data_IF_545131568629
#
_entry.id   IF_545131568629
#
_cell.length_a   1.000
_cell.length_b   1.000
_cell.length_c   1.000
_cell.angle_alpha   90.00
_cell.angle_beta   90.00
_cell.angle_gamma   90.00
#
_symmetry.space_group_name_H-M   'P 1'
#
loop_
_entity.id
_entity.type
_entity.pdbx_description
1 polymer ?
#
# COMPACT_ATOMS: atom_id res chain seq x y z
N UNK A 1 14.72 -22.46 18.03
CA UNK A 1 16.07 -22.70 17.24
C UNK A 1 17.17 -21.45 16.94
N UNK A 2 18.05 -21.43 17.30
CA UNK A 2 19.03 -19.89 17.46
C UNK A 2 20.12 -20.23 16.30
N UNK A 3 20.49 -19.18 15.57
CA UNK A 3 21.44 -19.57 14.88
C UNK A 3 22.41 -17.64 15.12
N UNK A 4 23.78 -17.89 14.90
CA UNK A 4 24.61 -16.88 15.03
C UNK A 4 25.19 -16.88 13.71
N UNK A 5 25.15 -16.05 12.86
CA UNK A 5 25.97 -15.46 12.05
C UNK A 5 27.33 -14.81 12.40
N UNK A 6 28.27 -15.88 12.49
CA UNK A 6 29.46 -15.40 12.69
C UNK A 6 30.30 -14.54 11.80
N UNK A 7 31.55 -13.99 12.04
CA UNK A 7 32.55 -13.39 10.79
C UNK A 7 33.07 -14.31 10.87
N UNK A 8 34.55 -15.38 9.94
CA UNK A 8 35.73 -15.90 9.77
C UNK A 8 36.28 -15.07 11.01
N UNK A 9 37.32 -16.36 11.30
CA UNK A 9 38.41 -16.08 12.27
C UNK A 9 39.38 -15.64 11.19
N UNK A 10 39.57 -13.92 12.08
CA UNK A 10 40.30 -13.26 11.05
C UNK A 10 40.71 -12.00 11.70
N UNK A 11 39.19 -11.33 11.01
CA UNK A 11 38.50 -9.96 11.11
C UNK A 11 37.76 -9.84 12.58
N UNK A 12 38.22 -9.42 13.70
CA UNK A 12 37.78 -9.52 15.07
C UNK A 12 37.12 -8.23 14.70
N UNK A 13 35.40 -7.93 14.16
CA UNK A 13 34.52 -7.25 14.49
C UNK A 13 33.58 -7.45 15.14
N UNK A 14 33.90 -7.69 16.59
CA UNK A 14 32.51 -8.20 17.22
C UNK A 14 30.93 -6.94 17.30
N UNK A 15 31.15 -6.00 16.51
CA UNK A 15 30.22 -5.44 16.33
C UNK A 15 29.46 -5.72 15.30
N UNK A 16 29.18 -6.20 14.40
CA UNK A 16 28.64 -7.05 13.27
C UNK A 16 28.32 -8.51 13.63
N UNK A 17 28.47 -9.10 15.04
CA UNK A 17 27.53 -10.31 15.13
C UNK A 17 26.05 -9.96 15.53
N UNK A 18 25.23 -10.74 14.56
CA UNK A 18 23.64 -11.09 14.90
C UNK A 18 23.30 -12.60 15.06
N UNK A 19 22.44 -12.45 15.94
CA UNK A 19 22.16 -13.58 17.00
C UNK A 19 20.13 -13.78 15.52
N UNK A 20 19.63 -14.62 15.62
CA UNK A 20 18.71 -15.24 14.91
C UNK A 20 17.87 -16.55 15.75
N UNK A 21 16.82 -16.14 16.27
CA UNK A 21 16.03 -16.99 16.70
C UNK A 21 14.64 -16.97 16.11
N UNK A 22 14.50 -18.52 16.52
CA UNK A 22 13.31 -18.86 14.96
C UNK A 22 12.47 -19.69 16.60
N UNK A 23 11.02 -19.17 16.26
CA UNK A 23 10.00 -20.08 17.08
C UNK A 23 8.74 -20.66 16.47
N UNK A 24 8.73 -22.19 16.53
CA UNK A 24 7.80 -22.74 15.97
C UNK A 24 6.77 -23.42 16.56
N UNK A 25 5.78 -23.58 15.97
CA UNK A 25 5.12 -24.22 16.76
C UNK A 25 4.45 -25.44 16.95
N UNK A 26 3.61 -26.01 17.40
CA UNK A 26 3.61 -28.03 17.33
C UNK A 26 3.50 -28.45 16.39
N UNK A 27 3.15 -28.16 15.27
CA UNK A 27 2.94 -28.13 13.85
C UNK A 27 4.16 -28.10 12.76
N UNK A 28 5.60 -27.49 13.83
CA UNK A 28 6.71 -27.30 12.99
C UNK A 28 6.53 -26.26 11.79
N UNK A 29 5.48 -24.81 11.96
CA UNK A 29 5.81 -23.88 11.24
C UNK A 29 6.12 -22.37 11.79
N UNK A 30 7.13 -21.94 11.60
CA UNK A 30 7.73 -20.77 11.85
C UNK A 30 6.62 -19.65 11.93
N UNK A 31 6.59 -19.57 13.61
CA UNK A 31 5.18 -18.49 13.96
C UNK A 31 6.06 -17.10 14.60
N UNK A 32 7.24 -16.85 14.72
CA UNK A 32 7.66 -15.56 15.53
C UNK A 32 9.50 -15.97 15.27
N UNK A 33 9.89 -15.09 14.36
CA UNK A 33 11.19 -14.59 14.06
C UNK A 33 12.01 -13.42 14.82
N UNK A 34 12.65 -13.20 15.60
CA UNK A 34 13.54 -12.21 16.15
C UNK A 34 15.43 -12.13 15.37
N UNK A 35 16.08 -11.05 15.33
CA UNK A 35 17.24 -10.94 14.71
C UNK A 35 17.47 -9.65 15.83
N UNK A 36 18.65 -10.05 16.35
CA UNK A 36 19.15 -9.37 17.83
C UNK A 36 20.50 -9.20 17.47
N UNK A 37 21.05 -7.75 17.50
CA UNK A 37 22.23 -7.20 17.55
C UNK A 37 22.85 -6.22 19.16
N UNK A 38 23.59 -6.86 19.78
CA UNK A 38 24.20 -6.01 20.86
C UNK A 38 23.38 -6.00 21.69
N UNK A 39 22.14 -7.47 21.80
CA UNK A 39 20.83 -7.52 22.35
C UNK A 39 19.54 -6.52 22.63
N UNK A 40 19.80 -6.13 21.54
CA UNK A 40 18.64 -5.18 21.32
C UNK A 40 17.75 -5.84 19.96
N UNK A 41 16.50 -6.06 19.85
CA UNK A 41 16.11 -6.43 18.22
C UNK A 41 16.28 -5.29 17.74
N UNK A 42 16.84 -6.15 16.28
CA UNK A 42 16.73 -5.06 14.73
C UNK A 42 15.22 -5.66 14.24
N UNK A 43 14.55 -6.57 14.34
CA UNK A 43 13.43 -6.96 13.59
C UNK A 43 12.81 -8.26 14.27
N UNK A 44 11.51 -7.91 14.59
CA UNK A 44 10.78 -8.91 14.63
C UNK A 44 9.70 -9.76 13.83
N UNK A 45 9.63 -10.78 13.71
CA UNK A 45 8.25 -10.97 12.48
C UNK A 45 7.44 -11.90 13.13
N UNK A 46 6.14 -11.75 12.58
CA UNK A 46 5.14 -13.18 13.44
C UNK A 46 4.23 -13.18 11.90
N UNK A 47 4.02 -14.50 11.92
CA UNK A 47 3.76 -15.42 11.08
C UNK A 47 2.02 -16.09 11.27
N UNK A 48 1.42 -15.76 10.15
CA UNK A 48 -0.49 -16.18 10.52
C UNK A 48 -0.21 -17.21 9.18
N UNK A 49 -1.10 -18.76 10.37
CA UNK A 49 -0.90 -19.37 8.80
C UNK A 49 -2.66 -19.82 9.04
N UNK A 50 -3.27 -20.67 8.04
CA UNK A 50 -4.66 -20.51 8.35
C UNK A 50 -4.10 -22.40 8.39
N UNK A 51 -5.92 -23.23 9.11
CA UNK A 51 -5.86 -24.37 9.50
C UNK A 51 -5.78 -25.53 8.59
N UNK A 52 -5.32 -25.10 7.01
CA UNK A 52 -4.60 -26.00 6.38
C UNK A 52 -3.02 -25.64 6.24
N UNK A 53 -2.59 -24.73 7.27
CA UNK A 53 -0.83 -24.83 7.30
C UNK A 53 -0.65 -23.82 6.25
N UNK A 54 -1.12 -23.05 5.30
CA UNK A 54 -0.49 -21.80 4.51
C UNK A 54 -0.94 -20.86 5.07
N UNK A 55 0.55 -19.70 4.75
CA UNK A 55 0.92 -18.57 5.45
C UNK A 55 -0.08 -17.78 4.66
N UNK A 56 -1.08 -17.14 5.90
CA UNK A 56 -2.21 -15.89 5.66
C UNK A 56 -1.61 -14.60 5.70
N UNK A 57 -0.44 -14.43 6.58
CA UNK A 57 0.23 -13.26 7.07
C UNK A 57 1.81 -13.43 7.27
N UNK A 58 2.29 -12.16 7.01
CA UNK A 58 3.38 -11.64 7.73
C UNK A 58 3.58 -10.78 8.02
N UNK A 59 3.75 -10.09 9.42
CA UNK A 59 4.05 -8.78 9.90
C UNK A 59 5.60 -8.78 10.19
N UNK A 60 6.28 -7.82 10.00
CA UNK A 60 7.18 -7.05 9.98
C UNK A 60 7.42 -5.64 10.86
N UNK A 61 8.64 -6.10 12.15
CA UNK A 61 8.87 -4.84 12.92
C UNK A 61 9.73 -4.48 12.63
N UNK A 62 10.74 -3.36 12.60
CA UNK A 62 11.93 -2.74 12.67
C UNK A 62 12.65 -2.14 13.46
N UNK A 63 13.46 -2.57 13.55
CA UNK A 63 14.13 -0.88 14.16
C UNK A 63 14.07 0.06 13.23
N UNK A 64 13.50 1.60 13.89
CA UNK A 64 13.54 2.46 13.45
C UNK A 64 14.10 3.62 14.41
N UNK A 65 14.78 4.69 14.13
CA UNK A 65 14.75 6.11 15.04
C UNK A 65 13.49 7.06 15.39
N UNK A 66 12.76 7.02 16.45
CA UNK A 66 11.63 7.61 16.35
C UNK A 66 12.28 9.50 16.58
N UNK A 67 10.86 10.26 16.29
CA UNK A 67 11.07 11.56 16.14
C UNK A 67 12.09 12.52 17.42
N UNK A 68 12.76 11.20 18.61
CA UNK A 68 13.23 12.03 19.62
C UNK A 68 14.31 11.41 19.61
N UNK A 69 14.54 10.58 18.76
CA UNK A 69 16.02 10.40 18.02
C UNK A 69 16.28 8.84 18.97
N UNK A 70 15.61 7.81 19.82
CA UNK A 70 15.11 6.64 20.36
C UNK A 70 14.75 5.66 19.47
N UNK A 71 16.08 4.76 19.47
CA UNK A 71 16.17 3.71 18.11
C UNK A 71 15.19 2.48 19.43
N UNK A 72 13.65 2.30 18.61
CA UNK A 72 12.86 0.73 18.72
C UNK A 72 12.53 0.52 17.70
N UNK A 73 11.56 -0.40 18.16
CA UNK A 73 10.72 -1.42 17.10
C UNK A 73 9.38 -0.18 16.74
N UNK A 74 9.29 -0.35 14.79
CA UNK A 74 7.85 0.25 14.39
C UNK A 74 7.06 0.07 15.51
N UNK A 75 5.95 1.38 15.67
CA UNK A 75 4.83 0.97 16.24
C UNK A 75 3.67 0.18 15.39
N UNK A 76 3.63 0.54 13.89
CA UNK A 76 2.64 -0.25 13.29
C UNK A 76 3.86 -1.23 12.02
N UNK A 77 3.53 -2.73 12.59
CA UNK A 77 4.18 -3.40 11.56
C UNK A 77 3.67 -3.58 10.11
N UNK A 78 5.06 -3.72 9.06
CA UNK A 78 4.76 -3.93 7.49
C UNK A 78 4.17 -4.98 7.77
N UNK A 79 2.94 -5.18 6.93
CA UNK A 79 2.05 -6.36 6.46
C UNK A 79 1.93 -6.82 5.41
N UNK A 80 2.49 -8.26 5.14
CA UNK A 80 2.33 -8.63 4.25
C UNK A 80 1.28 -9.62 4.04
N UNK A 81 0.12 -9.68 2.67
CA UNK A 81 -1.08 -10.53 3.04
C UNK A 81 -0.77 -11.67 1.92
N UNK A 82 -1.12 -12.82 2.00
CA UNK A 82 -0.91 -14.05 1.10
C UNK A 82 -2.76 -14.90 0.80
N UNK A 83 -2.74 -14.85 -0.22
CA UNK A 83 -4.14 -15.27 -1.07
C UNK A 83 -3.97 -16.81 -2.11
N UNK A 84 -4.62 -18.05 -1.13
CA UNK A 84 -4.15 -19.03 -1.99
C UNK A 84 -5.51 -19.50 -2.84
N UNK A 85 -5.09 -20.32 -4.19
CA UNK A 85 -6.53 -21.18 -4.73
C UNK A 85 -5.83 -22.47 -4.45
N UNK A 86 -6.75 -23.35 -3.71
CA UNK A 86 -5.64 -24.58 -3.08
C UNK A 86 -4.52 -24.21 -2.33
N UNK A 87 -3.85 -25.33 -3.13
CA UNK A 87 -2.14 -24.87 -2.29
C UNK A 87 -1.43 -24.38 -3.39
N UNK A 88 -1.69 -23.14 -4.47
CA UNK A 88 -1.36 -22.61 -4.89
C UNK A 88 -1.16 -20.74 -4.73
N UNK A 89 -0.14 -20.18 -4.57
CA UNK A 89 -0.03 -18.38 -3.89
C UNK A 89 -0.62 -17.94 -5.59
N UNK A 90 -1.63 -17.23 -5.08
CA UNK A 90 -2.01 -16.31 -6.13
C UNK A 90 -1.98 -14.62 -6.09
N UNK A 91 -2.15 -14.82 -4.99
CA UNK A 91 -1.96 -13.46 -4.40
C UNK A 91 -0.97 -12.77 -3.20
N UNK A 92 0.11 -12.08 -3.66
CA UNK A 92 0.97 -11.40 -2.53
C UNK A 92 0.84 -9.85 -2.29
N UNK A 93 0.25 -9.47 -1.38
CA UNK A 93 -0.52 -7.87 -1.02
C UNK A 93 0.51 -7.30 0.41
N UNK A 94 1.12 -5.83 0.01
CA UNK A 94 1.73 -5.31 0.75
C UNK A 94 0.76 -3.83 0.96
N UNK A 95 1.18 -2.91 1.97
CA UNK A 95 0.13 -1.47 1.79
C UNK A 95 0.40 -1.37 0.42
N UNK A 96 1.25 -0.90 -0.11
CA UNK A 96 2.12 -0.05 -1.43
C UNK A 96 1.50 -1.45 -2.63
N UNK A 97 1.87 -2.38 -2.69
CA UNK A 97 1.55 -2.92 -4.21
C UNK A 97 0.78 -4.38 -4.13
N UNK A 98 0.23 -5.20 -5.01
CA UNK A 98 -0.85 -6.36 -4.97
C UNK A 98 0.42 -6.97 -6.03
N UNK A 99 0.69 -8.44 -6.01
CA UNK A 99 1.01 -9.23 -6.83
C UNK A 99 0.01 -9.90 -7.11
N UNK A 100 -0.22 -10.35 -8.42
CA UNK A 100 -1.20 -11.83 -8.57
C UNK A 100 -0.58 -12.32 -9.52
N UNK A 101 -0.91 -14.12 -9.48
CA UNK A 101 -0.17 -14.66 -10.49
C UNK A 101 -1.25 -15.66 -10.66
N UNK A 102 -1.35 -15.91 -12.38
CA UNK A 102 -2.27 -16.71 -13.10
C UNK A 102 -1.43 -18.21 -13.03
N UNK A 103 -1.75 -18.80 -13.02
CA UNK A 103 -1.24 -20.36 -13.02
C UNK A 103 -1.85 -21.29 -14.55
N UNK A 104 -1.36 -22.07 -14.91
CA UNK A 104 -1.62 -23.01 -16.07
C UNK A 104 -2.77 -23.41 -15.28
N UNK A 105 -4.09 -23.68 -16.10
CA UNK A 105 -4.82 -24.73 -15.16
C UNK A 105 -4.32 -26.29 -15.48
N UNK A 106 -4.69 -26.52 -13.79
CA UNK A 106 -4.40 -27.87 -13.70
C UNK A 106 -2.85 -27.78 -12.86
N UNK A 107 -1.73 -26.86 -13.18
CA UNK A 107 -0.65 -27.08 -13.18
C UNK A 107 0.37 -25.80 -12.04
N UNK A 108 1.52 -25.79 -11.55
CA UNK A 108 1.54 -24.91 -10.62
C UNK A 108 2.86 -23.60 -11.84
N UNK A 109 2.79 -23.82 -12.79
CA UNK A 109 3.52 -23.07 -14.04
C UNK A 109 2.80 -22.02 -13.91
N UNK A 110 3.48 -20.53 -13.63
CA UNK A 110 2.90 -19.48 -13.44
C UNK A 110 2.76 -18.69 -14.70
N UNK A 111 2.41 -18.66 -15.48
CA UNK A 111 1.65 -17.94 -16.95
C UNK A 111 1.80 -16.51 -16.57
N UNK A 112 1.67 -15.52 -16.03
CA UNK A 112 0.96 -14.50 -16.03
C UNK A 112 1.39 -14.00 -14.59
N UNK A 113 1.95 -13.02 -14.42
CA UNK A 113 2.54 -12.11 -13.05
C UNK A 113 2.11 -10.68 -13.16
N UNK A 114 1.20 -10.02 -12.50
CA UNK A 114 0.21 -8.95 -12.68
C UNK A 114 0.99 -7.97 -11.51
N UNK A 115 1.65 -7.06 -11.61
CA UNK A 115 1.79 -6.06 -10.27
C UNK A 115 0.94 -4.88 -10.20
N UNK A 116 0.17 -4.53 -9.25
CA UNK A 116 -0.57 -3.22 -8.73
C UNK A 116 -0.13 -2.75 -8.16
N UNK A 117 -0.06 -1.10 -7.97
CA UNK A 117 0.33 -0.39 -7.01
C UNK A 117 -1.29 -0.14 -6.34
N UNK A 118 -1.14 -0.49 -4.87
CA UNK A 118 -2.45 0.15 -3.95
C UNK A 118 -2.86 1.39 -4.05
N UNK A 119 -4.16 1.72 -3.70
CA UNK A 119 -5.00 2.56 -3.90
C UNK A 119 -4.77 4.15 -3.49
N UNK A 120 -3.80 3.96 -2.10
CA UNK A 120 -3.16 5.46 -1.65
C UNK A 120 -1.86 5.67 -2.94
N UNK A 121 -1.23 5.06 -3.73
CA UNK A 121 -0.61 5.89 -5.00
C UNK A 121 -1.79 6.10 -6.25
N UNK A 122 -2.53 5.02 -6.41
CA UNK A 122 -3.59 5.65 -7.46
C UNK A 122 -4.28 6.70 -7.01
N UNK A 123 -4.60 7.25 -5.69
CA UNK A 123 -5.21 8.25 -5.46
C UNK A 123 -3.82 10.19 -5.47
N UNK A 124 -3.34 9.04 -5.28
CA UNK A 124 -1.50 10.49 -5.53
C UNK A 124 -1.57 10.50 -7.06
N UNK A 125 -2.12 9.19 -8.16
CA UNK A 125 -1.75 9.42 -9.36
C UNK A 125 -3.09 10.16 -9.93
N UNK A 126 -4.00 10.06 -9.16
CA UNK A 126 -5.32 10.87 -9.84
C UNK A 126 -5.67 12.19 -10.53
N UNK A 127 -5.86 12.26 -10.93
CA UNK A 127 -5.87 13.71 -12.15
C UNK A 127 -7.00 14.29 -11.13
N UNK A 128 -6.86 15.66 -10.60
CA UNK A 128 -7.73 16.32 -9.86
C UNK A 128 -8.44 16.77 -10.84
N UNK A 129 -10.21 17.27 -10.80
CA UNK A 129 -11.01 17.66 -11.69
C UNK A 129 -10.48 18.69 -12.17
N UNK A 130 -9.84 19.96 -11.74
CA UNK A 130 -9.17 20.93 -11.97
C UNK A 130 -8.26 20.51 -13.44
N UNK A 131 -7.14 19.60 -13.50
CA UNK A 131 -5.84 18.62 -14.13
C UNK A 131 -6.74 18.23 -15.39
N UNK A 132 -8.07 17.64 -14.99
CA UNK A 132 -8.60 17.05 -15.55
C UNK A 132 -9.56 17.97 -16.89
N UNK A 133 -10.45 19.25 -16.44
CA UNK A 133 -10.69 20.18 -17.35
C UNK A 133 -9.90 20.87 -17.96
N UNK A 134 -8.52 21.23 -17.28
CA UNK A 134 -7.28 22.07 -18.16
C UNK A 134 -6.93 21.60 -19.29
N UNK A 135 -6.64 19.93 -19.30
CA UNK A 135 -6.35 19.24 -19.88
C UNK A 135 -7.50 18.68 -21.31
N UNK A 136 -8.31 18.86 -21.10
CA UNK A 136 -9.98 19.01 -21.80
C UNK A 136 -9.71 20.55 -22.57
N UNK A 137 -9.49 21.20 -21.96
CA UNK A 137 -9.65 22.11 -22.76
C UNK A 137 -8.34 23.01 -22.68
N UNK A 138 -7.29 22.39 -23.29
CA UNK A 138 -6.21 22.27 -23.78
C UNK A 138 -5.97 21.35 -24.94
N UNK A 139 -6.70 20.35 -25.58
CA UNK A 139 -7.16 19.71 -26.83
C UNK A 139 -7.34 20.95 -28.39
N UNK A 140 -7.57 21.96 -27.72
CA UNK A 140 -8.01 23.10 -28.98
C UNK A 140 -6.99 24.17 -29.25
N UNK A 141 -5.54 23.50 -28.95
CA UNK A 141 -4.26 24.31 -28.76
C UNK A 141 -3.49 25.40 -28.16
N UNK A 142 -4.68 25.76 -26.94
CA UNK A 142 -3.75 26.89 -26.07
C UNK A 142 -4.19 26.23 -24.84
N UNK A 143 -3.09 25.96 -24.56
CA UNK A 143 -2.93 25.80 -23.09
C UNK A 143 -3.31 26.53 -21.91
N UNK A 144 -4.90 25.86 -21.42
CA UNK A 144 -5.67 26.69 -20.24
C UNK A 144 -4.99 26.51 -19.02
N UNK A 145 -4.21 27.65 -18.70
CA UNK A 145 -4.17 27.84 -16.99
C UNK A 145 -4.84 28.63 -16.11
N UNK A 146 -5.61 27.62 -15.18
CA UNK A 146 -6.53 28.40 -14.20
C UNK A 146 -6.02 28.59 -13.44
N UNK A 147 -6.60 29.81 -12.59
CA UNK A 147 -6.15 31.00 -11.66
C UNK A 147 -6.45 30.18 -10.58
N UNK A 148 -5.04 30.42 -9.21
CA UNK A 148 -5.60 29.52 -8.55
C UNK A 148 -6.74 29.15 -7.36
N UNK A 149 -7.20 30.75 -7.74
CA UNK A 149 -8.84 31.00 -6.83
C UNK A 149 -9.84 29.64 -7.92
N UNK A 150 -9.89 29.73 -8.71
CA UNK A 150 -10.58 28.55 -9.79
C UNK A 150 -10.32 27.35 -9.33
N UNK A 151 -8.95 26.73 -9.06
CA UNK A 151 -8.32 25.64 -8.63
C UNK A 151 -9.20 25.06 -7.56
N UNK A 152 -8.56 26.24 -6.49
CA UNK A 152 -9.39 25.69 -5.05
C UNK A 152 -10.69 25.70 -4.78
N UNK A 153 -11.65 26.37 -5.89
CA UNK A 153 -13.15 26.02 -6.06
C UNK A 153 -13.26 24.79 -6.28
N UNK A 154 -12.89 24.41 -7.58
CA UNK A 154 -12.93 23.05 -8.48
C UNK A 154 -12.43 22.09 -7.46
N UNK A 155 -11.05 22.08 -6.51
CA UNK A 155 -10.96 21.11 -5.85
C UNK A 155 -12.13 20.92 -4.30
N UNK A 156 -12.56 21.93 -4.09
CA UNK A 156 -13.83 22.23 -3.32
C UNK A 156 -14.80 20.95 -3.73
N UNK A 157 -15.19 21.46 -5.33
CA UNK A 157 -16.43 20.88 -5.25
C UNK A 157 -16.12 19.90 -5.59
N UNK A 158 -14.99 19.00 -5.63
CA UNK A 158 -14.78 17.43 -6.25
C UNK A 158 -14.77 16.57 -5.25
N UNK A 159 -14.75 17.41 -3.67
CA UNK A 159 -14.47 16.87 -2.32
C UNK A 159 -16.28 17.14 -2.30
N UNK A 160 -17.09 18.02 -2.43
CA UNK A 160 -18.66 17.82 -2.54
C UNK A 160 -19.24 16.68 -2.90
N UNK A 161 -18.94 16.59 -4.29
CA UNK A 161 -19.43 15.48 -5.05
C UNK A 161 -19.28 14.13 -4.89
N UNK A 162 -17.81 14.01 -4.37
CA UNK A 162 -17.25 12.82 -4.20
C UNK A 162 -18.39 12.03 -2.29
N UNK A 163 -18.38 13.48 -1.47
CA UNK A 163 -18.71 13.31 -0.25
C UNK A 163 -20.52 12.62 -0.87
N UNK A 164 -21.09 13.20 -1.65
CA UNK A 164 -22.71 13.47 -2.21
C UNK A 164 -23.47 14.65 -1.36
N UNK A 165 -22.56 15.78 -1.31
CA UNK A 165 -23.05 16.25 -0.21
C UNK A 165 -22.52 18.12 -0.78
N UNK A 166 -23.08 18.50 -2.23
CA UNK A 166 -22.97 19.44 -2.94
C UNK A 166 -23.67 20.60 -2.34
N UNK A 167 -23.09 21.68 -1.77
CA UNK A 167 -23.41 22.67 -1.14
C UNK A 167 -24.20 23.83 -1.71
N UNK A 168 -25.28 24.43 -1.47
CA UNK A 168 -26.16 25.65 -2.09
C UNK A 168 -25.41 26.41 -2.86
N UNK A 169 -24.24 27.11 -2.24
CA UNK A 169 -23.45 27.88 -3.21
C UNK A 169 -22.54 27.19 -4.25
N UNK A 170 -22.59 25.92 -4.09
CA UNK A 170 -21.54 25.10 -5.62
C UNK A 170 -22.53 25.22 -6.78
N UNK A 171 -23.97 24.37 -5.99
CA UNK A 171 -24.97 24.47 -7.05
C UNK A 171 -25.44 25.61 -7.71
N UNK A 172 -25.45 26.87 -6.80
CA UNK A 172 -25.80 28.02 -7.57
C UNK A 172 -24.79 28.92 -8.32
N UNK A 173 -23.30 28.68 -7.91
CA UNK A 173 -22.10 29.08 -9.26
C UNK A 173 -22.36 28.04 -10.38
N UNK A 174 -22.25 26.64 -9.94
CA UNK A 174 -22.62 25.49 -11.54
C UNK A 174 -23.50 25.89 -12.38
N UNK A 175 -24.58 26.57 -11.80
CA UNK A 175 -25.72 27.54 -12.39
C UNK A 175 -25.58 28.62 -13.30
N UNK A 176 -24.70 29.18 -12.96
CA UNK A 176 -24.43 30.25 -13.57
C UNK A 176 -23.40 29.95 -14.09
N UNK A 177 -22.19 29.24 -15.01
CA UNK A 177 -21.55 28.19 -15.51
C UNK A 177 -22.53 27.82 -16.70
N UNK A 178 -23.38 27.64 -16.45
CA UNK A 178 -24.31 26.19 -17.37
C UNK A 178 -24.22 24.96 -17.26
N UNK A 179 -23.57 24.46 -15.78
CA UNK A 179 -23.18 23.32 -15.80
C UNK A 179 -24.33 22.77 -14.73
N UNK A 180 -24.23 20.94 -14.57
CA UNK A 180 -24.99 21.00 -13.41
C UNK A 180 -23.89 19.78 -13.20
N UNK A 181 -24.08 19.30 -11.86
CA UNK A 181 -23.22 18.44 -10.55
C UNK A 181 -23.10 17.15 -11.56
N UNK A 182 -24.30 16.52 -12.08
CA UNK A 182 -23.84 15.59 -13.11
C UNK A 182 -23.30 15.06 -14.14
N UNK A 183 -23.04 16.73 -14.50
CA UNK A 183 -21.91 16.28 -15.87
C UNK A 183 -20.62 16.47 -15.24
N UNK A 184 -20.43 17.37 -14.28
CA UNK A 184 -19.23 17.40 -13.31
C UNK A 184 -18.95 16.12 -12.79
N UNK A 185 -19.59 15.72 -12.50
CA UNK A 185 -20.01 14.04 -11.49
C UNK A 185 -18.99 13.15 -12.24
N UNK A 186 -19.54 13.23 -13.38
CA UNK A 186 -19.05 12.15 -14.73
C UNK A 186 -17.58 11.90 -14.78
N UNK A 187 -16.68 13.63 -15.07
CA UNK A 187 -15.26 13.73 -14.52
C UNK A 187 -15.10 13.79 -13.62
N UNK A 188 -15.10 13.72 -12.53
CA UNK A 188 -14.48 12.86 -11.34
C UNK A 188 -14.45 11.87 -11.52
N UNK A 189 -12.94 11.29 -11.35
CA UNK A 189 -12.90 9.76 -11.33
C UNK A 189 -12.97 9.41 -10.23
N UNK A 190 -13.53 8.32 -9.81
CA UNK A 190 -14.44 7.15 -8.78
C UNK A 190 -13.39 7.21 -7.97
N UNK A 191 -13.75 7.35 -7.03
CA UNK A 191 -12.77 6.76 -5.64
C UNK A 191 -12.79 5.36 -5.70
N UNK A 192 -11.16 4.99 -5.56
CA UNK A 192 -10.34 3.89 -5.92
C UNK A 192 -11.14 2.74 -4.24
N UNK A 193 -12.30 2.29 -4.23
CA UNK A 193 -12.42 1.19 -2.95
C UNK A 193 -11.67 0.25 -3.21
N UNK A 194 -11.12 -0.32 -2.41
CA UNK A 194 -10.23 -1.62 -2.64
C UNK A 194 -11.29 -2.66 -2.69
N UNK A 195 -11.63 -3.83 -3.08
CA UNK A 195 -12.54 -4.80 -2.71
C UNK A 195 -12.53 -5.35 -1.28
N UNK A 196 -13.27 -5.07 -0.44
CA UNK A 196 -13.76 -5.79 0.72
C UNK A 196 -13.52 -7.32 0.63
N UNK A 197 -12.66 -7.83 0.81
CA UNK A 197 -12.95 -9.86 0.95
C UNK A 197 -13.51 -9.96 2.50
#
# INVERSE_FOLDING_TARGET
TEKTDRIPAGVIRTDDERTHHYHYDSQHRLVFYTRIQHGEPLVESRYLYDPLGRRMAKRVWRRERDLTGWMSLSRKPEVTWYGWDGDRLTTVQTDTTRIQTVYEPGSFTPLIRVETENGEREKAQRRSLAETLQQEGSENGHGVVFPAELVRLLDRLEEEIRADRVSSESRAWLAQCGLTVEQLARQVEPEYTPARK
#
